data_IF_010503641615
#
_entry.id   IF_010503641615
#
_cell.length_a   1.000
_cell.length_b   1.000
_cell.length_c   1.000
_cell.angle_alpha   90.00
_cell.angle_beta   90.00
_cell.angle_gamma   90.00
#
_symmetry.space_group_name_H-M   'P 1'
#
loop_
_entity.id
_entity.type
_entity.pdbx_description
1 polymer ?
#
# COMPACT_ATOMS: atom_id res chain seq x y z
N UNK A 1 -3.15 -15.50 -17.85
CA UNK A 1 -2.24 -15.46 -16.80
C UNK A 1 -2.82 -14.58 -15.62
N UNK A 2 -3.33 -15.45 -14.89
CA UNK A 2 -3.74 -14.63 -13.76
C UNK A 2 -2.72 -13.68 -12.67
N UNK A 3 -3.26 -12.61 -13.02
CA UNK A 3 -2.47 -11.47 -12.13
C UNK A 3 -3.09 -11.50 -10.65
N UNK A 4 -2.27 -11.45 -9.35
CA UNK A 4 -2.46 -11.71 -8.20
C UNK A 4 -3.29 -10.76 -7.34
N UNK A 5 -4.31 -10.73 -6.96
CA UNK A 5 -5.06 -9.72 -6.02
C UNK A 5 -4.41 -8.89 -4.75
N UNK A 6 -4.56 -7.84 -4.37
CA UNK A 6 -4.24 -7.30 -2.82
C UNK A 6 -5.13 -7.67 -2.27
N UNK A 7 -4.69 -8.61 -0.97
CA UNK A 7 -5.11 -9.60 0.39
C UNK A 7 -5.41 -8.09 0.99
N UNK A 8 -4.39 -7.64 1.55
CA UNK A 8 -4.41 -6.59 2.85
C UNK A 8 -3.06 -5.93 2.75
N UNK A 9 -2.99 -4.66 3.36
CA UNK A 9 -2.19 -3.50 3.59
C UNK A 9 -1.75 -3.21 4.82
N UNK A 10 -0.98 -3.38 5.11
CA UNK A 10 -0.35 -3.07 6.34
C UNK A 10 0.84 -1.93 6.39
N UNK A 11 0.82 -0.69 7.36
CA UNK A 11 1.60 -0.18 7.52
C UNK A 11 2.74 0.27 8.84
N UNK A 12 3.67 0.38 9.06
CA UNK A 12 4.60 1.13 10.62
C UNK A 12 4.98 2.08 9.71
N UNK A 13 5.53 3.00 10.93
CA UNK A 13 6.55 4.57 10.35
C UNK A 13 7.44 4.14 11.60
N UNK A 14 8.26 4.17 10.62
CA UNK A 14 9.70 4.35 11.23
C UNK A 14 10.12 5.63 11.23
N UNK A 15 11.30 6.28 12.27
CA UNK A 15 12.03 7.23 11.94
C UNK A 15 11.06 8.39 13.14
N UNK A 16 10.00 8.00 13.94
CA UNK A 16 9.24 8.35 14.25
C UNK A 16 9.79 9.39 14.77
N UNK A 17 10.45 9.67 16.05
CA UNK A 17 11.36 10.37 16.92
C UNK A 17 12.38 11.27 16.40
N UNK A 18 12.17 11.22 14.55
CA UNK A 18 13.17 11.64 13.61
C UNK A 18 12.38 13.11 13.49
N UNK A 19 13.14 14.28 12.54
CA UNK A 19 12.74 14.99 12.34
C UNK A 19 11.74 14.75 11.16
N UNK A 20 10.21 15.41 10.57
CA UNK A 20 9.58 15.16 9.90
C UNK A 20 9.90 14.67 8.30
N UNK A 21 11.04 15.37 8.17
CA UNK A 21 11.90 15.07 7.00
C UNK A 21 12.64 13.82 6.71
N UNK A 22 12.68 13.01 7.51
CA UNK A 22 13.44 11.80 8.47
C UNK A 22 12.34 10.49 8.23
N UNK A 23 11.13 10.84 8.42
CA UNK A 23 10.21 9.97 8.64
C UNK A 23 10.03 9.30 7.53
N UNK A 24 9.39 7.71 7.81
CA UNK A 24 9.15 6.96 6.79
C UNK A 24 8.13 5.98 7.06
N UNK A 25 7.21 5.70 6.14
CA UNK A 25 6.48 4.80 6.41
C UNK A 25 6.98 3.43 5.42
N UNK A 26 6.84 2.02 6.32
CA UNK A 26 6.98 0.74 5.61
C UNK A 26 5.38 0.23 5.55
N UNK A 27 5.42 -0.03 3.83
CA UNK A 27 3.96 -0.56 3.97
C UNK A 27 4.28 -1.99 3.41
N UNK A 28 3.72 -2.63 3.82
CA UNK A 28 3.66 -3.91 3.24
C UNK A 28 2.21 -4.54 2.94
N UNK A 29 2.50 -5.47 1.61
CA UNK A 29 1.37 -5.64 0.92
C UNK A 29 1.59 -6.98 0.83
N UNK A 30 0.31 -7.65 1.25
CA UNK A 30 -0.02 -9.19 1.04
C UNK A 30 -0.78 -9.26 -0.21
N UNK A 31 -0.03 -9.97 -1.14
CA UNK A 31 -1.01 -9.94 -2.53
C UNK A 31 -1.23 -11.67 -2.56
N UNK A 32 -2.24 -12.10 -3.40
CA UNK A 32 -2.78 -13.88 -3.04
C UNK A 32 -3.19 -13.91 -4.54
N UNK A 33 -1.91 -14.96 -5.11
CA UNK A 33 -2.23 -15.72 -6.00
C UNK A 33 -3.14 -17.17 -6.64
N UNK A 34 -4.25 -16.72 -6.62
CA UNK A 34 -5.75 -17.99 -6.91
C UNK A 34 -4.99 -18.65 -7.87
N UNK A 35 -3.88 -18.94 -8.60
CA UNK A 35 -3.45 -19.73 -9.59
C UNK A 35 -2.56 -21.14 -9.20
N UNK A 36 -2.53 -20.99 -7.59
CA UNK A 36 -1.37 -22.03 -6.74
C UNK A 36 -2.38 -22.31 -6.02
N UNK A 37 -2.79 -23.81 -6.23
CA UNK A 37 -3.38 -24.82 -4.70
C UNK A 37 -2.60 -24.64 -3.20
N UNK A 38 -1.70 -23.86 -3.13
CA UNK A 38 -0.96 -23.88 -2.26
C UNK A 38 -0.49 -22.39 -1.75
N UNK A 39 -1.10 -22.07 -0.96
CA UNK A 39 -0.34 -20.69 -0.26
C UNK A 39 0.38 -19.75 -0.93
N UNK A 40 -0.05 -19.09 -2.00
CA UNK A 40 0.72 -18.57 -3.15
C UNK A 40 0.23 -16.91 -2.53
N UNK A 41 0.66 -16.54 -1.88
CA UNK A 41 0.52 -15.44 -0.85
C UNK A 41 1.90 -14.75 -0.96
N UNK A 42 2.42 -13.50 -1.61
CA UNK A 42 3.22 -12.99 -1.90
C UNK A 42 3.32 -12.22 -0.88
N UNK A 43 4.52 -11.38 -0.29
CA UNK A 43 4.57 -10.12 0.64
C UNK A 43 5.58 -9.49 0.06
N UNK A 44 5.20 -8.10 0.16
CA UNK A 44 5.71 -7.32 -0.95
C UNK A 44 5.82 -6.14 -0.06
N UNK A 45 7.25 -5.50 0.65
CA UNK A 45 8.02 -4.80 1.94
C UNK A 45 8.54 -3.27 0.71
N UNK A 46 7.86 -2.27 1.13
CA UNK A 46 9.00 -0.93 0.71
C UNK A 46 8.63 0.05 1.53
N UNK A 47 9.32 1.15 1.42
CA UNK A 47 9.43 2.52 2.16
C UNK A 47 8.87 3.64 1.24
N UNK A 48 7.75 4.28 2.48
CA UNK A 48 7.55 5.29 1.48
C UNK A 48 7.90 6.94 2.49
N UNK A 49 8.67 7.56 1.46
CA UNK A 49 8.47 8.89 1.86
C UNK A 49 7.35 9.80 2.04
N UNK A 50 7.55 10.63 2.63
CA UNK A 50 6.47 12.23 2.08
C UNK A 50 6.96 12.46 0.49
N UNK A 51 7.28 12.41 0.16
CA UNK A 51 7.71 13.26 -1.35
C UNK A 51 7.28 11.97 -2.33
N UNK A 52 7.60 10.26 -1.79
CA UNK A 52 7.01 9.81 -2.72
C UNK A 52 5.12 9.43 -3.04
N UNK A 53 4.64 9.69 -1.31
CA UNK A 53 3.95 9.60 -1.07
C UNK A 53 2.92 9.90 -2.19
N UNK A 54 2.85 11.70 -2.15
CA UNK A 54 2.10 12.61 -2.94
C UNK A 54 1.93 12.15 -3.91
N UNK A 55 2.76 12.19 -4.78
CA UNK A 55 2.58 11.53 -6.56
C UNK A 55 2.20 10.32 -6.70
N UNK A 56 2.01 9.39 -5.74
CA UNK A 56 1.67 8.06 -5.13
C UNK A 56 0.08 8.03 -5.18
N UNK A 57 -0.57 9.06 -4.13
CA UNK A 57 -2.30 8.68 -3.78
C UNK A 57 -2.63 9.64 -5.07
N UNK A 58 -1.65 10.41 -5.69
CA UNK A 58 -2.40 11.32 -7.48
C UNK A 58 -2.86 9.91 -7.90
N UNK A 59 -1.69 9.31 -8.08
CA UNK A 59 -1.87 8.41 -9.45
C UNK A 59 -2.89 7.16 -9.00
N UNK A 60 -3.26 7.28 -7.68
CA UNK A 60 -4.40 6.21 -7.15
C UNK A 60 -5.16 6.28 -7.62
N UNK A 61 -5.61 7.93 -7.43
CA UNK A 61 -6.78 8.90 -6.84
C UNK A 61 -7.48 8.49 -8.61
N UNK A 62 -6.53 9.10 -9.52
CA UNK A 62 -6.57 8.49 -10.92
C UNK A 62 -7.07 7.85 -11.49
N UNK A 63 -6.69 6.47 -10.97
CA UNK A 63 -7.14 5.16 -11.36
C UNK A 63 -8.79 4.66 -10.40
N UNK A 64 -8.42 5.36 -9.32
CA UNK A 64 -9.62 5.36 -8.89
C UNK A 64 -11.22 5.73 -9.55
N UNK A 65 -11.12 7.02 -10.38
CA UNK A 65 -11.89 8.05 -11.21
C UNK A 65 -12.24 6.80 -12.03
N UNK A 66 -11.02 6.02 -12.94
CA UNK A 66 -11.11 5.54 -13.99
C UNK A 66 -11.71 4.41 -14.07
N UNK A 67 -11.79 4.22 -12.77
CA UNK A 67 -12.44 2.91 -12.07
C UNK A 67 -13.90 3.05 -11.60
N UNK A 68 -14.12 4.20 -11.65
CA UNK A 68 -15.73 4.79 -11.27
C UNK A 68 -16.48 4.71 -12.92
N UNK A 69 -15.93 4.81 -13.87
CA UNK A 69 -16.57 4.17 -15.22
C UNK A 69 -17.23 2.81 -14.68
N UNK A 70 -18.96 2.51 -15.83
CA UNK A 70 -19.14 1.07 -15.16
C UNK A 70 -18.84 -0.08 -15.94
N UNK A 71 -17.63 0.24 -16.98
CA UNK A 71 -17.08 -0.84 -17.67
C UNK A 71 -15.83 -1.42 -16.65
N UNK A 72 -14.83 -1.11 -15.79
CA UNK A 72 -13.93 -0.70 -15.34
C UNK A 72 -14.28 -1.44 -13.65
N UNK A 73 -14.00 -2.77 -13.13
CA UNK A 73 -14.84 -3.47 -12.57
C UNK A 73 -12.91 -3.60 -11.49
N UNK A 74 -12.10 -3.67 -12.01
CA UNK A 74 -10.78 -4.05 -11.59
C UNK A 74 -10.04 -2.94 -12.03
N UNK A 75 -8.93 -2.45 -11.54
CA UNK A 75 -7.62 -1.93 -12.25
C UNK A 75 -6.12 -2.97 -12.22
N UNK A 76 -5.47 -2.92 -13.00
CA UNK A 76 -4.03 -3.54 -12.48
C UNK A 76 -2.91 -2.08 -12.27
N UNK A 77 -2.30 -2.21 -11.28
CA UNK A 77 -1.13 -1.39 -10.50
C UNK A 77 -0.26 -2.31 -10.81
N UNK A 78 0.89 -1.56 -11.64
CA UNK A 78 1.90 -1.68 -11.89
C UNK A 78 2.68 -0.95 -10.69
N UNK A 79 3.38 -1.56 -9.43
CA UNK A 79 4.55 -0.43 -8.83
C UNK A 79 5.83 -0.96 -9.20
N UNK A 80 6.82 -0.04 -9.15
CA UNK A 80 8.28 -0.33 -9.28
C UNK A 80 8.79 0.74 -8.03
N UNK A 81 9.23 0.00 -7.43
CA UNK A 81 9.98 0.13 -6.24
C UNK A 81 11.70 0.23 -6.04
N UNK A 82 12.39 1.35 -6.07
CA UNK A 82 13.63 1.31 -6.05
C UNK A 82 14.04 0.62 -4.56
N UNK A 83 14.46 -0.77 -4.46
CA UNK A 83 15.24 -0.81 -3.07
C UNK A 83 16.20 -0.20 -2.82
N UNK A 84 16.07 0.67 -1.93
CA UNK A 84 17.80 1.40 -1.19
C UNK A 84 18.64 -0.22 -0.37
N UNK A 85 18.18 -1.28 -0.72
CA UNK A 85 18.87 -2.13 0.59
C UNK A 85 20.23 -3.13 -0.48
N UNK A 86 19.39 -3.45 -1.23
CA UNK A 86 20.14 -4.11 -2.32
C UNK A 86 20.52 -4.01 -3.91
N UNK A 87 22.19 -3.83 -3.94
CA UNK A 87 22.40 -3.70 -5.18
C UNK A 87 21.93 -4.10 -6.59
N UNK A 88 20.12 -4.35 -6.89
CA UNK A 88 20.31 -5.77 -8.05
C UNK A 88 19.14 -5.34 -8.86
N UNK A 89 18.58 -4.17 -8.67
CA UNK A 89 17.34 -4.49 -9.74
C UNK A 89 15.77 -3.52 -9.03
N UNK A 90 15.49 -2.73 -9.39
CA UNK A 90 14.10 -1.99 -9.44
C UNK A 90 12.86 -3.42 -8.97
N UNK A 91 12.26 -3.29 -7.63
CA UNK A 91 11.31 -4.19 -7.39
C UNK A 91 10.09 -4.45 -8.38
N UNK A 92 9.70 -4.26 -9.49
CA UNK A 92 8.45 -4.96 -9.77
C UNK A 92 7.04 -5.64 -9.54
N UNK A 93 6.15 -4.86 -9.17
CA UNK A 93 4.95 -5.97 -8.86
C UNK A 93 3.95 -5.11 -9.50
N UNK A 94 3.09 -6.46 -9.86
CA UNK A 94 1.41 -5.95 -10.84
C UNK A 94 0.67 -6.74 -10.03
N UNK A 95 -0.54 -6.01 -9.77
CA UNK A 95 -1.42 -6.78 -8.89
C UNK A 95 -2.71 -6.40 -9.07
N UNK A 96 -3.60 -7.09 -9.05
CA UNK A 96 -5.23 -6.31 -9.31
C UNK A 96 -6.02 -5.69 -8.00
N UNK A 97 -6.65 -5.26 -8.44
CA UNK A 97 -7.35 -4.08 -7.05
C UNK A 97 -8.40 -3.68 -7.74
N UNK A 98 -10.01 -3.88 -6.39
CA UNK A 98 -11.06 -3.84 -7.33
C UNK A 98 -11.03 -2.09 -6.47
N UNK A 99 -12.14 -1.69 -7.38
CA UNK A 99 -12.70 0.40 -6.76
C UNK A 99 -12.59 0.14 -4.89
N UNK A 100 -13.35 -0.58 -4.42
CA UNK A 100 -13.49 -0.46 -3.16
C UNK A 100 -12.24 -0.73 -2.38
N UNK A 101 -11.28 -1.77 -2.59
CA UNK A 101 -9.87 -1.75 -2.12
C UNK A 101 -8.94 -0.72 -3.08
N UNK A 102 -9.72 0.00 -3.89
CA UNK A 102 -8.17 0.83 -3.77
C UNK A 102 -8.81 2.29 -3.35
N UNK A 103 -10.53 2.28 -3.36
CA UNK A 103 -10.96 3.21 -2.50
C UNK A 103 -10.26 3.22 -0.92
N UNK A 104 -10.33 2.42 -0.37
CA UNK A 104 -9.51 1.59 1.06
C UNK A 104 -8.10 2.20 1.21
N UNK A 105 -7.32 2.01 0.01
CA UNK A 105 -6.00 1.91 -0.07
C UNK A 105 -5.62 3.62 -0.15
N UNK A 106 -6.74 4.50 -0.88
CA UNK A 106 -6.43 5.65 -0.98
C UNK A 106 -6.45 6.48 0.60
N UNK A 107 -7.51 5.79 1.31
CA UNK A 107 -7.89 6.45 2.53
C UNK A 107 -6.65 6.01 3.37
N UNK A 108 -5.94 4.78 3.45
CA UNK A 108 -4.96 4.73 4.06
C UNK A 108 -3.86 5.70 3.58
N UNK A 109 -3.27 5.57 2.21
CA UNK A 109 -2.52 6.35 2.40
C UNK A 109 -2.08 7.64 2.67
N UNK A 110 -3.52 8.47 2.37
CA UNK A 110 -3.82 10.18 2.91
C UNK A 110 -3.34 10.31 4.11
N UNK A 111 -3.78 8.89 5.34
CA UNK A 111 -3.92 9.00 6.60
C UNK A 111 -2.19 8.79 7.11
N UNK A 112 -1.51 8.13 5.99
CA UNK A 112 -0.42 7.84 6.25
C UNK A 112 0.88 9.40 5.82
N UNK A 113 0.32 10.02 4.75
CA UNK A 113 0.96 11.22 4.40
C UNK A 113 0.45 12.33 5.50
N UNK A 114 -0.51 12.20 6.25
CA UNK A 114 -0.80 13.14 7.58
C UNK A 114 0.09 12.87 8.78
N UNK A 115 0.42 11.67 8.87
CA UNK A 115 1.47 10.82 9.91
C UNK A 115 2.87 11.25 9.86
N UNK A 116 2.80 11.31 8.05
CA UNK A 116 4.62 11.80 7.70
C UNK A 116 4.48 12.93 8.05
N UNK A 117 3.47 14.19 8.27
CA UNK A 117 3.29 15.36 7.96
C UNK A 117 3.61 16.42 9.32
N UNK A 118 2.78 15.60 10.61
CA UNK A 118 2.15 15.63 11.88
C UNK A 118 3.10 15.53 12.66
N UNK A 119 3.40 16.32 13.80
CA UNK A 119 4.14 15.74 14.96
C UNK A 119 3.77 14.99 16.18
N UNK A 120 2.80 15.31 15.41
CA UNK A 120 1.57 14.38 16.67
C UNK A 120 1.32 12.43 16.66
N UNK A 121 1.43 12.04 17.93
CA UNK A 121 1.53 11.22 18.87
C UNK A 121 1.27 9.33 17.77
N UNK A 122 1.29 8.69 18.07
CA UNK A 122 0.89 7.32 17.14
C UNK A 122 -0.21 6.73 17.79
N UNK A 123 -2.01 7.41 17.96
CA UNK A 123 -2.99 6.65 17.93
C UNK A 123 -3.17 6.02 16.86
N UNK A 124 -3.14 5.12 16.71
CA UNK A 124 -4.29 3.70 16.40
C UNK A 124 -3.54 2.36 15.60
N UNK A 125 -3.21 1.65 16.77
CA UNK A 125 -4.10 0.71 17.30
C UNK A 125 -4.47 -0.20 15.70
N UNK A 126 -3.81 -1.39 15.45
CA UNK A 126 -4.36 -2.62 14.93
C UNK A 126 -5.99 -3.05 15.32
N UNK A 127 -6.85 -2.60 14.97
CA UNK A 127 -8.07 -3.46 15.52
C UNK A 127 -7.79 -4.70 15.55
N UNK A 128 -6.83 -5.61 16.52
CA UNK A 128 -6.90 -6.81 17.18
C UNK A 128 -8.56 -7.40 17.14
N UNK A 129 -8.92 -8.09 16.13
CA UNK A 129 -10.04 -8.72 16.02
C UNK A 129 -10.89 -9.39 17.64
N UNK A 130 -11.51 -8.83 18.23
CA UNK A 130 -12.33 -9.01 19.32
C UNK A 130 -12.37 -10.59 19.09
N UNK A 131 -11.78 -11.30 19.76
CA UNK A 131 -12.45 -12.86 19.55
C UNK A 131 -13.19 -13.00 20.42
N UNK A 132 -15.08 -12.76 20.42
CA UNK A 132 -15.84 -13.21 21.24
C UNK A 132 -16.13 -14.77 21.72
N UNK A 133 -15.61 -14.87 22.96
CA UNK A 133 -16.40 -16.31 23.78
C UNK A 133 -16.11 -15.63 24.98
#
# INVERSE_FOLDING_TARGET
>A
IVLPYLKSMTWVMENKNSLPANRVAVINLKLQDYSRTSTGEAEVKFHLSRVTLEPMLRSMAYISEQLSTPANKVAVINLKLQDTETTSGESEVKFQVSRDTLGAMLRSMAYIREQLSSEVEPLQQIPSKKRRK
#
